data_IF_043505550944
#
_entry.id   IF_043505550944
#
_cell.length_a   1.000
_cell.length_b   1.000
_cell.length_c   1.000
_cell.angle_alpha   90.00
_cell.angle_beta   90.00
_cell.angle_gamma   90.00
#
_symmetry.space_group_name_H-M   'P 1'
#
loop_
_entity.id
_entity.type
_entity.pdbx_description
1 polymer ?
#
# COMPACT_ATOMS: atom_id res chain seq x y z
N UNK A 1 44.04 25.08 -22.53
CA UNK A 1 42.78 23.90 -22.94
C UNK A 1 42.66 22.76 -21.89
N UNK A 2 44.30 22.20 -21.62
CA UNK A 2 43.91 21.00 -20.07
C UNK A 2 43.26 21.27 -19.02
N UNK A 3 43.66 22.70 -18.42
CA UNK A 3 43.01 23.18 -17.12
C UNK A 3 41.60 23.23 -17.59
N UNK A 4 40.84 23.60 -18.32
CA UNK A 4 39.53 23.58 -18.67
C UNK A 4 38.42 22.33 -18.89
N UNK A 5 39.37 21.47 -19.35
CA UNK A 5 38.94 19.67 -19.42
C UNK A 5 38.72 18.97 -17.57
N UNK A 6 39.51 19.34 -17.15
CA UNK A 6 39.47 19.12 -15.33
C UNK A 6 38.43 19.90 -14.68
N UNK A 7 38.03 20.84 -14.85
CA UNK A 7 37.09 21.72 -14.06
C UNK A 7 35.31 21.44 -14.91
N UNK A 8 35.19 20.47 -16.24
CA UNK A 8 34.53 20.30 -16.74
C UNK A 8 34.04 18.97 -16.21
N UNK A 9 35.18 18.32 -16.08
CA UNK A 9 35.34 16.44 -15.66
C UNK A 9 34.16 16.46 -14.44
N UNK A 10 34.99 17.94 -13.61
CA UNK A 10 34.50 17.64 -11.35
C UNK A 10 32.75 18.13 -11.52
N UNK A 11 32.32 18.94 -12.74
CA UNK A 11 31.31 19.20 -12.60
C UNK A 11 30.21 18.29 -12.41
N UNK A 12 30.57 17.02 -13.17
CA UNK A 12 29.69 16.14 -14.07
C UNK A 12 29.46 15.09 -13.11
N UNK A 13 30.26 15.24 -11.40
CA UNK A 13 30.87 14.18 -10.53
C UNK A 13 29.37 14.48 -9.41
N UNK A 14 28.82 15.34 -9.51
CA UNK A 14 27.59 16.35 -8.47
C UNK A 14 26.22 16.39 -9.32
N UNK A 15 25.96 15.39 -10.07
CA UNK A 15 24.66 14.65 -10.12
C UNK A 15 24.17 14.29 -9.18
N UNK A 16 23.12 15.09 -8.34
CA UNK A 16 22.57 14.52 -7.60
C UNK A 16 21.63 12.72 -7.77
N UNK A 17 22.82 12.04 -7.78
CA UNK A 17 21.84 10.23 -7.40
C UNK A 17 20.56 10.66 -6.86
N UNK A 18 19.51 10.76 -7.80
CA UNK A 18 18.21 10.44 -7.26
C UNK A 18 18.03 9.30 -6.23
N UNK A 19 18.24 9.46 -5.05
CA UNK A 19 18.14 8.51 -3.87
C UNK A 19 16.81 8.23 -3.95
N UNK A 20 16.55 6.74 -3.74
CA UNK A 20 14.78 6.74 -3.91
C UNK A 20 15.00 6.35 -2.39
N UNK A 21 14.08 7.98 -2.03
CA UNK A 21 13.84 8.20 -1.23
C UNK A 21 12.81 7.56 -0.61
N UNK A 22 12.85 6.85 0.49
CA UNK A 22 11.56 5.76 1.16
C UNK A 22 11.00 7.06 2.22
N UNK A 23 9.66 7.04 1.64
CA UNK A 23 8.46 7.66 2.46
C UNK A 23 8.35 6.90 3.83
N UNK A 24 8.37 7.27 5.25
CA UNK A 24 7.30 6.37 6.17
C UNK A 24 6.34 5.86 5.90
N UNK A 25 6.34 4.78 6.45
CA UNK A 25 5.08 3.89 6.17
C UNK A 25 4.20 4.12 7.64
N UNK A 26 2.94 4.18 7.59
CA UNK A 26 2.08 4.03 8.80
C UNK A 26 0.83 3.15 8.65
N UNK A 27 0.10 2.45 9.69
CA UNK A 27 -0.36 1.12 9.16
C UNK A 27 -0.41 0.33 11.01
N UNK A 28 -0.98 -0.71 10.61
CA UNK A 28 -1.20 -1.89 11.63
C UNK A 28 -0.67 -3.18 10.75
N UNK A 29 -0.17 -4.11 11.53
CA UNK A 29 -0.05 -5.72 10.45
C UNK A 29 -0.58 -7.00 11.79
N UNK A 30 -0.86 -7.57 11.48
CA UNK A 30 -0.92 -8.99 11.83
C UNK A 30 -0.75 -10.45 11.35
N UNK A 31 -0.24 -11.26 11.95
CA UNK A 31 0.38 -12.25 11.35
C UNK A 31 -1.28 -13.14 11.58
N UNK A 32 -1.95 -13.73 10.91
CA UNK A 32 -2.88 -14.72 11.10
C UNK A 32 -3.31 -15.96 10.16
N UNK A 33 -4.86 -16.49 9.99
CA UNK A 33 -4.66 -17.41 8.75
C UNK A 33 -5.34 -16.69 7.73
N UNK A 34 -5.90 -17.52 6.59
CA UNK A 34 -6.24 -16.71 5.39
C UNK A 34 -7.37 -16.23 5.66
N UNK A 35 -8.43 -16.74 6.69
CA UNK A 35 -9.74 -16.50 6.76
C UNK A 35 -10.14 -14.81 7.67
N UNK A 36 -10.42 -13.98 7.25
CA UNK A 36 -10.40 -12.38 8.16
C UNK A 36 -12.08 -12.40 8.75
N UNK A 37 -12.86 -13.28 8.37
CA UNK A 37 -14.20 -13.53 9.48
C UNK A 37 -14.59 -14.94 10.00
N UNK A 38 -14.78 -15.00 11.26
CA UNK A 38 -15.15 -16.68 11.77
C UNK A 38 -14.53 -18.17 11.37
N UNK A 39 -12.96 -17.54 11.51
CA UNK A 39 -11.47 -18.96 10.85
C UNK A 39 -12.54 -20.28 11.66
N UNK A 40 -12.32 -21.05 10.97
CA UNK A 40 -12.98 -22.49 11.56
C UNK A 40 -11.67 -22.60 12.42
N UNK A 41 -12.02 -23.76 13.19
CA UNK A 41 -11.54 -23.98 14.45
C UNK A 41 -9.89 -24.79 14.65
N UNK A 42 -10.02 -24.98 13.02
CA UNK A 42 -8.64 -25.65 12.70
C UNK A 42 -7.58 -25.11 12.03
N UNK A 43 -8.36 -23.82 11.30
CA UNK A 43 -7.23 -23.14 10.61
C UNK A 43 -5.74 -22.55 10.95
N UNK A 44 -5.10 -22.88 10.31
CA UNK A 44 -3.50 -22.58 10.90
C UNK A 44 -3.38 -20.61 10.89
N UNK A 45 -2.82 -20.17 12.20
CA UNK A 45 -2.96 -18.98 12.06
C UNK A 45 -1.57 -18.36 11.94
N UNK A 46 -0.93 -18.99 11.15
CA UNK A 46 0.34 -17.85 11.16
C UNK A 46 0.89 -18.10 9.44
N UNK A 47 -0.59 -18.65 7.94
CA UNK A 47 -0.56 -18.64 7.16
C UNK A 47 -0.31 -16.98 6.23
N UNK A 48 -0.94 -16.25 6.62
CA UNK A 48 -0.90 -14.90 6.37
C UNK A 48 -0.42 -13.70 6.90
N UNK A 49 0.25 -12.51 6.01
CA UNK A 49 0.35 -11.22 6.87
C UNK A 49 -0.36 -10.43 6.42
N UNK A 50 -1.51 -9.41 7.20
CA UNK A 50 -2.55 -9.24 7.32
C UNK A 50 -2.17 -7.71 7.28
N UNK A 51 -2.27 -6.52 6.16
CA UNK A 51 -1.46 -5.33 6.30
C UNK A 51 -2.38 -4.24 6.05
N UNK A 52 -2.73 -3.46 6.71
CA UNK A 52 -3.84 -1.95 6.71
C UNK A 52 -2.89 -1.09 6.61
N UNK A 53 -2.43 -0.68 5.76
CA UNK A 53 -2.09 0.79 5.89
C UNK A 53 -2.82 1.81 5.75
N UNK A 54 -2.28 3.15 6.28
CA UNK A 54 -3.02 4.65 6.71
C UNK A 54 -2.40 5.84 6.33
N UNK A 55 -2.81 6.78 6.37
CA UNK A 55 -2.14 8.45 5.58
C UNK A 55 -1.37 8.16 4.70
N UNK A 56 -0.48 8.86 4.29
CA UNK A 56 0.57 9.11 3.43
C UNK A 56 0.61 7.95 2.34
N UNK A 57 0.85 6.49 3.07
CA UNK A 57 1.33 5.64 2.60
C UNK A 57 -0.33 4.74 1.16
N UNK A 58 -1.38 4.52 2.17
CA UNK A 58 -2.86 4.61 1.94
C UNK A 58 -2.74 5.39 0.76
N UNK A 59 -2.97 6.72 0.94
CA UNK A 59 -3.38 8.08 -0.25
C UNK A 59 -2.24 7.83 -1.16
N UNK A 60 -1.49 7.61 -0.56
CA UNK A 60 -0.66 7.47 -1.99
C UNK A 60 -0.62 6.48 -3.21
N UNK A 61 -1.46 5.29 -2.46
CA UNK A 61 -1.35 3.72 -3.27
C UNK A 61 -3.12 4.20 -3.76
N UNK A 62 -3.91 4.51 -2.97
CA UNK A 62 -5.18 4.86 -3.09
C UNK A 62 -5.15 5.78 -4.92
N UNK A 63 -4.34 6.73 -4.54
CA UNK A 63 -4.01 7.39 -5.85
C UNK A 63 -3.39 7.03 -7.04
N UNK A 64 -2.48 5.85 -7.02
CA UNK A 64 -1.77 5.50 -7.80
C UNK A 64 -2.47 4.40 -8.94
N UNK A 65 -4.04 3.51 -8.05
CA UNK A 65 -4.61 3.05 -8.40
C UNK A 65 -5.54 3.50 -9.68
N UNK A 66 -5.54 2.55 -10.60
CA UNK A 66 -5.86 3.78 -11.98
C UNK A 66 -7.10 2.79 -12.77
N UNK A 67 -8.13 3.02 -11.22
CA UNK A 67 -9.70 2.20 -11.42
C UNK A 67 -10.62 3.38 -10.69
N UNK A 68 -11.49 2.99 -11.29
CA UNK A 68 -12.53 4.22 -10.85
C UNK A 68 -13.27 3.73 -9.32
N UNK A 69 -13.42 4.64 -8.59
CA UNK A 69 -13.51 4.86 -7.44
C UNK A 69 -15.39 3.98 -7.68
N UNK A 70 -15.95 3.55 -6.36
CA UNK A 70 -17.20 2.87 -6.13
C UNK A 70 -17.56 2.95 -4.71
N UNK A 71 -18.61 3.55 -4.28
CA UNK A 71 -19.12 3.84 -2.82
C UNK A 71 -18.92 2.42 -1.84
N UNK A 72 -18.37 2.61 -0.86
CA UNK A 72 -18.54 1.67 0.55
C UNK A 72 -19.75 1.34 0.71
N UNK A 73 -20.33 0.42 0.37
CA UNK A 73 -21.56 -0.88 0.55
C UNK A 73 -21.66 -0.85 2.19
N UNK A 74 -20.27 -0.94 2.11
CA UNK A 74 -20.02 -2.03 3.95
C UNK A 74 -20.51 -0.84 4.75
N UNK A 75 -19.69 0.84 4.96
CA UNK A 75 -19.93 1.56 5.95
C UNK A 75 -21.25 2.74 5.45
N UNK A 76 -21.51 2.67 4.16
CA UNK A 76 -22.92 3.52 3.92
C UNK A 76 -22.90 4.94 3.78
N UNK A 77 -21.99 5.04 3.76
CA UNK A 77 -21.37 7.10 4.94
C UNK A 77 -20.90 7.87 4.00
N UNK A 78 -20.75 8.31 2.29
CA UNK A 78 -20.24 8.50 1.32
C UNK A 78 -18.79 8.39 1.38
N UNK A 79 -18.20 7.19 1.92
CA UNK A 79 -16.91 6.57 1.52
C UNK A 79 -16.76 6.07 0.00
N UNK A 80 -15.54 6.18 -0.39
CA UNK A 80 -15.48 5.91 -1.56
C UNK A 80 -14.23 4.49 -1.70
N UNK A 81 -14.11 3.31 -2.07
CA UNK A 81 -13.39 2.07 -2.32
C UNK A 81 -13.04 2.27 -3.82
N UNK A 82 -11.61 1.82 -4.06
CA UNK A 82 -10.63 1.64 -4.99
C UNK A 82 -10.25 0.14 -4.91
N UNK A 83 -10.71 -1.02 -5.92
CA UNK A 83 -10.12 -2.62 -5.29
C UNK A 83 -9.46 -2.59 -6.83
N UNK A 84 -8.27 -3.54 -6.73
CA UNK A 84 -7.26 -3.97 -7.86
C UNK A 84 -6.62 -5.29 -7.40
N UNK A 85 -7.22 -6.48 -8.22
CA UNK A 85 -7.12 -7.19 -7.74
C UNK A 85 -7.61 -7.77 -6.17
N UNK A 86 -6.73 -8.11 -5.50
CA UNK A 86 -6.89 -8.72 -4.47
C UNK A 86 -6.76 -7.67 -2.96
N UNK A 87 -5.87 -6.38 -3.62
CA UNK A 87 -6.19 -5.07 -2.80
C UNK A 87 -7.48 -4.34 -2.84
N UNK A 88 -7.50 -3.54 -1.38
CA UNK A 88 -8.67 -2.54 -1.64
C UNK A 88 -8.08 -1.57 -1.15
N UNK A 89 -8.62 -0.41 -1.28
CA UNK A 89 -8.62 1.14 -0.30
C UNK A 89 -9.89 1.72 -0.32
N UNK A 90 -9.68 2.59 0.68
CA UNK A 90 -10.76 3.13 1.11
C UNK A 90 -10.29 4.74 1.36
N UNK A 91 -11.25 5.70 0.64
CA UNK A 91 -11.48 6.90 1.07
C UNK A 91 -12.63 7.92 1.55
N UNK A 92 -12.48 7.81 3.36
CA UNK A 92 -13.52 8.55 3.70
C UNK A 92 -14.39 10.10 2.80
N UNK A 93 -15.70 9.78 3.51
CA UNK A 93 -16.45 11.32 2.36
C UNK A 93 -16.02 12.58 2.28
N UNK A 94 -14.89 12.85 3.99
CA UNK A 94 -14.56 14.06 3.71
C UNK A 94 -12.98 14.03 2.73
N UNK A 95 -12.51 13.25 2.16
CA UNK A 95 -11.65 12.69 1.31
C UNK A 95 -9.93 13.30 2.21
N UNK A 96 -10.10 12.85 3.65
CA UNK A 96 -9.00 13.48 4.46
C UNK A 96 -8.45 12.33 4.89
N UNK A 97 -9.10 10.92 5.32
CA UNK A 97 -8.74 9.61 6.01
C UNK A 97 -8.48 8.73 4.37
N UNK A 98 -7.58 7.95 4.44
CA UNK A 98 -7.31 6.94 3.94
C UNK A 98 -6.83 5.63 4.35
N UNK A 99 -7.72 4.27 3.82
CA UNK A 99 -7.24 3.13 4.56
C UNK A 99 -6.59 2.04 3.63
N UNK A 100 -5.82 1.52 3.27
CA UNK A 100 -5.73 -0.07 2.55
C UNK A 100 -5.40 -0.74 2.84
N UNK A 101 -6.25 -2.17 2.76
CA UNK A 101 -6.02 -3.57 3.42
C UNK A 101 -5.54 -4.61 2.03
N UNK A 102 -4.41 -5.56 2.37
CA UNK A 102 -4.49 -6.57 2.21
C UNK A 102 -3.51 -7.55 2.61
N UNK A 103 -3.58 -8.75 2.26
CA UNK A 103 -2.50 -9.66 2.81
C UNK A 103 -1.66 -10.37 1.88
N UNK A 104 -0.33 -10.91 2.62
CA UNK A 104 -0.13 -11.53 1.84
C UNK A 104 0.39 -13.23 2.57
N UNK A 105 -0.33 -14.09 1.65
CA UNK A 105 0.53 -15.41 1.62
C UNK A 105 1.66 -15.98 1.81
N UNK A 106 2.31 -16.07 2.72
CA UNK A 106 3.53 -16.32 3.48
C UNK A 106 4.03 -16.96 2.39
N UNK A 107 3.66 -18.77 2.13
CA UNK A 107 4.24 -20.29 1.56
C UNK A 107 4.20 -19.55 0.03
N UNK A 108 3.32 -18.91 -0.82
CA UNK A 108 2.97 -19.06 -1.54
C UNK A 108 3.59 -17.55 -2.25
N UNK A 109 3.94 -16.37 -1.41
CA UNK A 109 4.04 -15.37 -1.84
C UNK A 109 3.42 -14.42 -2.47
N UNK A 110 1.91 -14.52 -2.59
CA UNK A 110 0.97 -13.84 -2.81
C UNK A 110 0.36 -13.00 -2.41
N UNK A 111 -0.24 -11.73 -3.07
CA UNK A 111 -1.08 -11.31 -2.20
C UNK A 111 -2.35 -11.48 -2.39
N UNK A 112 -3.42 -11.83 -1.39
CA UNK A 112 -4.36 -12.56 -1.31
C UNK A 112 -5.60 -10.72 -0.51
N UNK A 113 -6.62 -11.28 -0.28
CA UNK A 113 -7.74 -10.30 -0.19
C UNK A 113 -7.49 -10.39 1.88
N UNK A 114 -7.63 -8.87 2.40
CA UNK A 114 -7.28 -8.73 3.47
C UNK A 114 -9.30 -8.03 4.02
N UNK A 115 -10.01 -7.31 3.32
CA UNK A 115 -11.69 -6.92 3.59
C UNK A 115 -12.19 -7.76 3.27
N UNK A 116 -13.49 -7.63 3.89
CA UNK A 116 -14.72 -8.15 3.97
C UNK A 116 -15.51 -6.95 4.43
N UNK A 117 -17.03 -7.16 3.85
CA UNK A 117 -18.35 -6.76 3.87
C UNK A 117 -18.89 -8.13 4.54
#
# INVERSE_FOLDING_TARGET
MKRSIVTILLLLAALPVAAWQYNSLSGQYRISGQTVIDPPPSEAQDTHLLLELSGAAARDLYNAMKVEPQPDECAGNGALIKTVGEMQCLRSEDGKEFQCSFAIDIANQKITRASVC
#
